data_IF_617087706285
#
_entry.id   IF_617087706285
#
_cell.length_a   1.000
_cell.length_b   1.000
_cell.length_c   1.000
_cell.angle_alpha   90.00
_cell.angle_beta   90.00
_cell.angle_gamma   90.00
#
_symmetry.space_group_name_H-M   'P 1'
#
loop_
_entity.id
_entity.type
_entity.pdbx_description
1 polymer ?
#
# COMPACT_ATOMS: atom_id res chain seq x y z
N UNK A 1 -42.79 -38.41 -17.60
CA UNK A 1 -41.44 -38.54 -17.99
C UNK A 1 -40.63 -38.33 -19.44
N UNK A 2 -41.26 -37.32 -19.77
CA UNK A 2 -40.61 -37.21 -20.81
C UNK A 2 -39.68 -36.16 -21.42
N UNK A 3 -38.54 -36.90 -21.95
CA UNK A 3 -37.56 -36.48 -23.09
C UNK A 3 -37.75 -34.76 -23.54
N UNK A 4 -36.69 -34.51 -22.71
CA UNK A 4 -36.82 -32.54 -23.36
C UNK A 4 -35.16 -32.87 -24.25
N UNK A 5 -35.45 -32.82 -25.68
CA UNK A 5 -34.77 -32.81 -26.62
C UNK A 5 -33.98 -31.24 -26.77
N UNK A 6 -32.82 -30.95 -25.97
CA UNK A 6 -32.15 -29.80 -26.74
C UNK A 6 -31.88 -29.72 -28.52
N UNK A 7 -32.70 -28.45 -28.53
CA UNK A 7 -32.01 -28.16 -30.16
C UNK A 7 -30.51 -28.32 -30.50
N UNK A 8 -29.64 -28.86 -31.28
CA UNK A 8 -28.40 -28.86 -31.96
C UNK A 8 -28.35 -27.60 -32.45
N UNK A 9 -27.47 -26.53 -31.59
CA UNK A 9 -26.81 -25.10 -32.18
C UNK A 9 -25.55 -25.66 -32.50
N UNK A 10 -25.23 -26.45 -33.50
CA UNK A 10 -23.84 -26.13 -34.27
C UNK A 10 -23.94 -25.45 -35.29
N UNK A 11 -24.37 -24.23 -34.73
CA UNK A 11 -24.53 -23.02 -35.75
C UNK A 11 -23.14 -22.43 -35.77
N UNK A 12 -22.07 -22.37 -36.63
CA UNK A 12 -21.16 -22.18 -37.17
C UNK A 12 -21.41 -20.19 -37.97
N UNK A 13 -21.29 -19.37 -36.36
CA UNK A 13 -21.66 -18.15 -36.66
C UNK A 13 -20.14 -17.74 -37.26
N UNK A 14 -19.85 -17.61 -39.16
CA UNK A 14 -19.22 -16.83 -39.41
C UNK A 14 -18.89 -15.78 -39.16
N UNK A 15 -17.84 -15.14 -38.73
CA UNK A 15 -17.74 -13.83 -38.79
C UNK A 15 -17.09 -13.42 -39.87
N UNK A 16 -17.81 -13.06 -40.40
CA UNK A 16 -17.72 -12.24 -42.13
C UNK A 16 -16.93 -10.61 -41.84
N UNK A 17 -15.53 -11.39 -41.33
CA UNK A 17 -14.61 -10.08 -40.88
C UNK A 17 -13.28 -10.28 -41.90
N UNK A 18 -12.91 -9.69 -42.94
CA UNK A 18 -11.89 -9.75 -43.45
C UNK A 18 -10.51 -9.89 -42.60
N UNK A 19 -9.83 -10.95 -43.12
CA UNK A 19 -8.34 -11.42 -42.49
C UNK A 19 -7.70 -10.04 -41.68
N UNK A 20 -7.18 -8.72 -42.40
CA UNK A 20 -7.10 -8.01 -41.94
C UNK A 20 -7.70 -7.10 -40.86
N UNK A 21 -9.07 -6.67 -40.55
CA UNK A 21 -10.06 -6.75 -39.55
C UNK A 21 -10.14 -7.47 -38.31
N UNK A 22 -9.82 -8.91 -38.53
CA UNK A 22 -9.76 -9.95 -37.32
C UNK A 22 -7.90 -9.60 -37.04
N UNK A 23 -7.41 -9.27 -37.78
CA UNK A 23 -5.87 -9.01 -36.86
C UNK A 23 -5.82 -7.51 -36.48
N UNK A 24 -6.72 -6.01 -36.63
CA UNK A 24 -6.78 -5.05 -36.40
C UNK A 24 -7.61 -5.13 -35.06
N UNK A 25 -8.82 -5.82 -35.05
CA UNK A 25 -9.24 -6.31 -34.01
C UNK A 25 -8.42 -7.16 -32.87
N UNK A 26 -8.15 -8.14 -33.11
CA UNK A 26 -6.79 -8.90 -32.18
C UNK A 26 -6.06 -8.18 -31.40
N UNK A 27 -5.44 -7.45 -32.50
CA UNK A 27 -3.96 -6.55 -31.89
C UNK A 27 -4.76 -5.39 -31.21
N UNK A 28 -5.94 -4.62 -31.46
CA UNK A 28 -6.24 -3.62 -30.58
C UNK A 28 -7.05 -4.33 -28.95
N UNK A 29 -7.29 -5.45 -28.98
CA UNK A 29 -7.83 -5.93 -27.90
C UNK A 29 -6.62 -6.42 -27.06
N UNK A 30 -5.34 -6.70 -27.52
CA UNK A 30 -4.32 -7.01 -27.39
C UNK A 30 -2.91 -6.60 -26.65
N UNK A 31 -2.98 -4.97 -27.07
CA UNK A 31 -2.08 -4.16 -26.27
C UNK A 31 -2.69 -3.86 -24.67
N UNK A 32 -2.39 -3.90 -23.61
CA UNK A 32 -2.35 -3.65 -22.34
C UNK A 32 -1.81 -2.03 -22.49
N UNK A 33 -3.17 -1.00 -21.60
CA UNK A 33 -2.49 0.57 -21.69
C UNK A 33 -1.33 0.12 -20.82
N UNK A 34 -0.45 1.42 -21.21
CA UNK A 34 0.65 1.60 -20.22
C UNK A 34 0.14 2.27 -18.65
N UNK A 35 0.90 1.97 -17.44
CA UNK A 35 0.01 2.58 -16.44
C UNK A 35 1.22 3.47 -15.74
N UNK A 36 1.34 4.23 -15.63
CA UNK A 36 2.32 5.33 -14.84
C UNK A 36 1.83 6.24 -13.85
N UNK A 37 3.00 6.85 -12.74
CA UNK A 37 2.63 7.32 -11.90
C UNK A 37 2.97 9.23 -12.43
N UNK A 38 1.88 9.48 -12.10
CA UNK A 38 1.95 11.35 -12.11
C UNK A 38 2.02 12.06 -10.59
N UNK A 39 1.22 11.54 -9.80
CA UNK A 39 1.27 12.13 -8.26
C UNK A 39 1.20 11.09 -7.08
N UNK A 40 1.93 12.20 -6.39
CA UNK A 40 2.04 11.21 -4.88
C UNK A 40 1.76 12.04 -3.68
N UNK A 41 0.87 11.41 -2.64
CA UNK A 41 0.63 12.12 -1.51
C UNK A 41 0.78 11.24 -0.31
N UNK A 42 1.42 11.69 0.87
CA UNK A 42 1.22 10.70 2.02
C UNK A 42 0.69 11.68 3.19
N UNK A 43 0.92 10.85 4.28
CA UNK A 43 0.56 11.64 5.83
C UNK A 43 1.46 10.25 6.56
N UNK A 44 2.55 10.35 7.20
CA UNK A 44 2.76 9.16 7.54
C UNK A 44 3.85 9.45 8.90
N UNK A 45 4.03 9.31 10.38
CA UNK A 45 4.94 8.92 11.58
C UNK A 45 6.15 9.80 10.88
N UNK A 46 6.68 9.78 10.04
CA UNK A 46 7.94 10.70 9.97
C UNK A 46 7.60 11.64 8.96
N UNK A 47 6.30 12.31 8.60
CA UNK A 47 6.48 13.52 7.77
C UNK A 47 4.60 13.16 7.00
N UNK A 48 4.21 14.65 7.28
CA UNK A 48 2.46 14.78 6.65
C UNK A 48 2.56 14.72 5.48
N UNK A 49 3.17 15.15 4.46
CA UNK A 49 3.70 15.29 3.22
C UNK A 49 5.02 14.49 2.52
N UNK A 50 5.23 14.57 1.13
CA UNK A 50 5.95 13.54 0.50
C UNK A 50 7.46 13.97 0.33
N UNK A 51 7.53 15.24 0.67
CA UNK A 51 8.90 15.70 0.48
C UNK A 51 9.62 15.94 2.08
N UNK A 52 9.02 16.31 3.06
CA UNK A 52 9.28 16.38 4.24
C UNK A 52 9.81 14.42 5.05
N UNK A 53 9.00 13.71 4.50
CA UNK A 53 8.86 12.54 4.50
C UNK A 53 10.33 11.73 4.71
N UNK A 54 9.85 11.76 2.98
CA UNK A 54 11.31 11.38 2.39
C UNK A 54 12.18 11.71 2.13
N UNK A 55 12.77 13.10 2.95
CA UNK A 55 14.10 13.29 3.39
C UNK A 55 14.48 12.48 5.09
N UNK A 56 13.18 12.83 6.30
CA UNK A 56 13.16 11.80 7.22
C UNK A 56 13.53 10.49 6.95
N UNK A 57 13.19 9.56 5.58
CA UNK A 57 13.56 8.19 5.87
C UNK A 57 15.03 8.06 5.17
N UNK A 58 15.67 9.06 4.10
CA UNK A 58 16.76 9.32 3.88
C UNK A 58 18.23 9.41 5.01
N UNK A 59 17.57 10.57 5.75
CA UNK A 59 17.96 10.64 7.19
C UNK A 59 17.75 9.47 8.13
N UNK A 60 17.29 8.81 8.22
CA UNK A 60 17.45 7.30 9.34
C UNK A 60 16.71 8.00 10.11
N UNK A 61 15.72 9.30 10.01
CA UNK A 61 14.53 9.56 11.62
C UNK A 61 13.48 8.34 11.97
N UNK A 62 13.44 8.13 12.82
CA UNK A 62 12.23 7.09 13.46
C UNK A 62 10.98 7.72 13.78
N UNK A 63 9.92 7.95 13.18
CA UNK A 63 8.87 8.46 13.69
C UNK A 63 8.08 7.48 14.93
N UNK A 64 9.06 6.43 15.34
CA UNK A 64 8.39 5.53 16.50
C UNK A 64 8.19 6.65 18.10
N UNK A 65 7.61 6.34 18.76
CA UNK A 65 7.79 6.96 20.31
C UNK A 65 6.72 6.18 21.19
N UNK A 66 6.58 6.54 22.18
CA UNK A 66 5.67 6.06 23.24
C UNK A 66 4.16 6.73 22.82
N UNK A 67 2.93 5.73 22.98
CA UNK A 67 1.49 6.15 22.51
C UNK A 67 1.28 7.29 23.65
N UNK A 68 0.69 8.28 23.07
CA UNK A 68 0.03 9.36 23.64
C UNK A 68 -1.35 9.72 22.67
N UNK A 69 -2.33 9.07 22.39
CA UNK A 69 -3.55 8.55 21.76
C UNK A 69 -4.63 8.20 23.03
N UNK A 70 -4.03 7.38 23.63
CA UNK A 70 -4.66 6.98 24.79
C UNK A 70 -3.76 6.87 26.32
N UNK A 71 -4.21 6.30 27.37
CA UNK A 71 -3.64 6.07 27.98
C UNK A 71 -3.00 4.25 27.94
N UNK A 72 -1.95 4.10 28.00
CA UNK A 72 -1.06 2.93 27.36
C UNK A 72 -0.56 2.25 28.82
N UNK A 73 -0.85 2.61 29.66
CA UNK A 73 -0.23 1.68 31.24
C UNK A 73 -1.02 0.33 31.66
N UNK A 74 -1.89 0.08 30.67
CA UNK A 74 -2.52 -1.14 30.74
C UNK A 74 -2.39 -2.18 29.54
N UNK A 75 -1.34 -1.72 28.86
CA UNK A 75 -0.93 -2.95 27.36
C UNK A 75 0.44 -2.83 27.28
N UNK A 76 0.75 -4.47 27.48
CA UNK A 76 2.08 -4.74 26.75
C UNK A 76 3.01 -4.00 26.09
N UNK A 77 2.67 -3.52 24.99
CA UNK A 77 2.97 -2.22 24.32
C UNK A 77 2.64 -0.85 24.46
N UNK A 78 3.56 -0.35 24.68
CA UNK A 78 3.40 1.52 24.98
C UNK A 78 3.99 2.05 24.35
N UNK A 79 4.50 1.85 22.66
CA UNK A 79 4.69 2.70 21.93
C UNK A 79 4.33 2.24 20.42
N UNK A 80 4.19 3.34 19.51
CA UNK A 80 3.84 3.48 18.31
C UNK A 80 4.32 4.06 17.02
N UNK A 81 3.93 3.80 15.88
CA UNK A 81 4.41 5.10 14.86
C UNK A 81 3.42 6.27 15.01
N UNK A 82 2.71 6.98 15.72
CA UNK A 82 1.68 8.21 15.68
C UNK A 82 1.96 9.41 14.73
N UNK A 83 1.21 9.52 13.53
CA UNK A 83 1.08 11.06 13.14
C UNK A 83 1.29 12.15 13.94
N UNK A 84 2.22 12.82 14.19
CA UNK A 84 2.42 14.36 14.84
C UNK A 84 2.59 15.38 13.97
N UNK A 85 1.75 16.23 14.19
CA UNK A 85 0.92 17.81 13.98
C UNK A 85 0.23 17.72 12.99
N UNK A 86 -0.83 16.58 12.73
CA UNK A 86 -1.25 16.91 11.55
C UNK A 86 -3.03 17.69 11.83
N UNK A 87 -2.84 18.52 11.00
CA UNK A 87 -4.74 19.48 11.16
C UNK A 87 -5.16 18.80 9.80
N UNK A 88 -6.15 18.20 9.57
CA UNK A 88 -7.37 17.96 8.44
C UNK A 88 -8.04 18.89 8.31
N UNK A 89 -8.22 20.22 8.76
CA UNK A 89 -8.73 21.29 8.75
C UNK A 89 -7.95 22.03 7.43
N UNK A 90 -6.73 21.64 7.06
CA UNK A 90 -6.12 22.73 5.76
C UNK A 90 -6.55 21.79 4.64
N UNK A 91 -7.38 20.72 4.79
CA UNK A 91 -7.92 20.27 3.35
C UNK A 91 -9.43 19.97 3.12
N UNK A 92 -9.93 20.15 4.55
CA UNK A 92 -11.77 19.91 4.69
C UNK A 92 -12.00 20.73 5.37
N UNK A 93 -13.69 21.09 6.00
CA UNK A 93 -14.10 21.95 6.62
C UNK A 93 -13.94 20.69 8.07
N UNK A 94 -13.66 22.04 9.22
CA UNK A 94 -13.95 21.50 10.66
C UNK A 94 -15.39 20.50 11.03
N UNK A 95 -16.52 20.77 10.05
CA UNK A 95 -17.61 20.53 10.19
C UNK A 95 -17.50 18.86 9.35
N UNK A 96 -17.49 18.76 8.60
CA UNK A 96 -17.14 17.54 7.32
C UNK A 96 -16.12 16.83 8.72
N UNK A 97 -14.61 16.71 8.70
CA UNK A 97 -14.01 16.41 9.45
C UNK A 97 -14.76 15.72 11.05
N UNK A 98 -15.48 16.35 12.07
CA UNK A 98 -15.82 15.83 12.58
C UNK A 98 -17.07 14.80 12.22
N UNK A 99 -17.31 14.45 11.24
CA UNK A 99 -17.99 13.19 10.58
C UNK A 99 -17.58 12.45 10.40
N UNK A 100 -16.16 12.04 10.51
CA UNK A 100 -15.32 10.75 10.17
C UNK A 100 -14.39 10.66 10.50
N UNK A 101 -13.79 9.47 10.87
CA UNK A 101 -12.73 8.62 11.81
C UNK A 101 -11.29 9.19 11.29
N UNK A 102 -10.29 9.31 11.82
CA UNK A 102 -9.15 9.43 11.38
C UNK A 102 -8.62 8.71 10.16
N UNK A 103 -8.71 7.43 10.27
CA UNK A 103 -8.13 6.75 8.86
C UNK A 103 -8.57 7.58 7.78
N UNK A 104 -10.16 8.18 7.53
CA UNK A 104 -10.38 8.90 6.78
C UNK A 104 -9.89 10.47 6.08
N UNK A 105 -9.42 10.76 7.32
CA UNK A 105 -8.90 12.21 7.21
C UNK A 105 -7.02 11.80 6.44
N UNK A 106 -6.44 10.87 7.12
CA UNK A 106 -5.24 10.50 6.53
C UNK A 106 -5.21 9.90 4.88
N UNK A 107 -6.15 9.44 4.55
CA UNK A 107 -6.73 8.88 3.24
C UNK A 107 -7.10 10.39 2.60
N UNK A 108 -7.88 11.12 2.71
CA UNK A 108 -8.57 12.32 2.00
C UNK A 108 -6.99 13.26 2.31
N UNK A 109 -6.50 13.36 3.04
CA UNK A 109 -5.44 14.45 3.28
C UNK A 109 -4.18 13.56 1.92
N UNK A 110 -3.83 12.60 2.09
CA UNK A 110 -2.99 11.89 1.12
C UNK A 110 -3.50 12.10 -0.58
N UNK A 111 -4.89 11.46 -0.69
CA UNK A 111 -5.37 11.64 -1.48
C UNK A 111 -5.20 13.42 -2.50
N UNK A 112 -5.79 13.97 -2.00
CA UNK A 112 -5.54 15.87 -2.33
C UNK A 112 -4.17 15.98 -2.53
N UNK A 113 -3.16 15.62 -1.90
CA UNK A 113 -1.55 15.83 -2.02
C UNK A 113 -1.50 15.10 -3.56
N UNK A 114 -1.65 14.06 -3.48
CA UNK A 114 -1.34 13.08 -4.57
C UNK A 114 -1.80 14.05 -5.83
N UNK A 115 -3.11 14.30 -5.85
CA UNK A 115 -3.75 14.79 -6.96
C UNK A 115 -3.44 16.12 -7.19
N UNK A 116 -2.91 17.07 -6.29
CA UNK A 116 -1.83 18.63 -6.32
C UNK A 116 -1.05 18.44 -7.05
N UNK A 117 -0.18 17.23 -6.85
CA UNK A 117 0.94 17.01 -7.25
C UNK A 117 1.10 16.86 -8.45
N UNK A 118 -0.36 15.52 -9.07
CA UNK A 118 -0.42 15.17 -10.42
C UNK A 118 -0.77 16.67 -11.42
N UNK A 119 -1.18 17.91 -10.55
CA UNK A 119 -1.74 18.87 -11.61
C UNK A 119 -2.99 18.40 -11.80
N UNK A 120 -3.60 17.38 -11.34
CA UNK A 120 -5.17 16.96 -11.93
C UNK A 120 -6.64 18.47 -11.78
N UNK A 121 -6.11 18.90 -10.93
CA UNK A 121 -7.28 20.60 -10.98
C UNK A 121 -7.44 21.29 -12.00
N UNK A 122 -6.02 21.46 -12.51
CA UNK A 122 -5.76 22.33 -13.90
C UNK A 122 -6.02 22.11 -15.17
N UNK A 123 -6.27 20.54 -15.07
CA UNK A 123 -6.83 19.98 -16.61
C UNK A 123 -7.80 20.48 -17.11
N UNK A 124 -7.69 21.27 -17.57
CA UNK A 124 -9.14 21.73 -18.91
C UNK A 124 -9.60 20.82 -19.76
N UNK A 125 -11.16 20.17 -19.47
CA UNK A 125 -11.41 19.82 -20.00
C UNK A 125 -11.53 17.87 -19.33
N UNK A 126 -10.89 18.03 -18.34
CA UNK A 126 -10.98 16.81 -17.64
C UNK A 126 -12.20 15.91 -17.74
N UNK A 127 -12.34 14.81 -18.45
CA UNK A 127 -13.01 13.51 -18.46
C UNK A 127 -12.95 13.48 -17.07
N UNK A 128 -14.34 13.84 -15.88
CA UNK A 128 -14.35 13.49 -14.80
C UNK A 128 -15.26 11.86 -14.29
N UNK A 129 -15.95 11.01 -15.40
CA UNK A 129 -16.29 9.84 -15.79
C UNK A 129 -14.93 9.05 -15.88
N UNK A 130 -13.95 9.27 -15.88
CA UNK A 130 -12.61 8.43 -16.50
C UNK A 130 -12.18 8.32 -15.67
N UNK A 131 -11.90 9.32 -14.02
CA UNK A 131 -10.85 9.32 -12.86
C UNK A 131 -12.16 8.71 -11.72
N UNK A 132 -11.38 7.38 -11.53
CA UNK A 132 -11.44 6.60 -10.33
C UNK A 132 -10.88 6.75 -9.09
N UNK A 133 -11.44 6.53 -7.88
CA UNK A 133 -10.65 6.55 -6.95
C UNK A 133 -11.06 5.20 -5.99
N UNK A 134 -9.83 4.12 -5.54
CA UNK A 134 -9.54 3.07 -4.82
C UNK A 134 -8.41 3.14 -3.65
N UNK A 135 -8.98 3.43 -2.62
CA UNK A 135 -8.07 3.68 -0.93
C UNK A 135 -8.53 2.93 0.14
N UNK A 136 -8.22 1.74 0.18
CA UNK A 136 -8.56 0.73 1.05
C UNK A 136 -8.40 1.33 2.50
N UNK A 137 -8.35 0.25 3.59
CA UNK A 137 -7.77 0.39 5.04
C UNK A 137 -8.17 -1.15 5.23
N UNK A 138 -7.34 -1.50 6.34
CA UNK A 138 -7.34 -2.99 6.56
C UNK A 138 -8.53 -3.36 7.52
N UNK A 139 -8.35 -2.25 8.86
CA UNK A 139 -9.52 -2.65 9.97
C UNK A 139 -10.62 -0.96 9.53
N UNK A 140 -10.11 0.11 9.16
CA UNK A 140 -11.12 0.97 9.01
C UNK A 140 -11.16 2.01 10.43
N UNK A 141 -12.31 2.34 10.79
CA UNK A 141 -13.01 3.20 11.82
C UNK A 141 -12.65 2.22 13.21
N UNK A 142 -11.99 1.91 13.61
CA UNK A 142 -11.96 0.94 14.83
C UNK A 142 -11.56 1.77 16.09
N UNK A 143 -11.03 3.24 16.03
CA UNK A 143 -11.28 4.15 17.02
C UNK A 143 -12.60 4.20 17.24
N UNK A 144 -13.49 4.85 16.14
CA UNK A 144 -14.83 5.10 16.35
C UNK A 144 -15.88 4.25 16.57
N UNK A 145 -15.54 2.72 16.51
CA UNK A 145 -15.95 1.50 17.12
C UNK A 145 -16.22 1.22 18.53
N UNK A 146 -14.84 1.79 19.36
CA UNK A 146 -14.50 1.65 20.54
C UNK A 146 -15.41 2.64 21.44
N UNK A 147 -15.04 3.76 20.91
CA UNK A 147 -16.07 5.10 21.35
C UNK A 147 -17.21 4.86 21.29
N UNK A 148 -17.76 5.02 20.26
CA UNK A 148 -19.21 4.42 20.13
C UNK A 148 -19.54 3.36 21.14
N UNK A 149 -19.05 2.15 21.29
CA UNK A 149 -19.21 1.12 21.85
C UNK A 149 -18.95 1.50 23.39
N UNK A 150 -18.41 2.60 24.08
CA UNK A 150 -17.72 3.26 25.63
C UNK A 150 -19.23 3.89 25.43
N UNK A 151 -19.50 4.44 24.15
CA UNK A 151 -20.92 5.50 24.72
C UNK A 151 -22.15 4.76 24.96
N UNK A 152 -22.11 3.67 24.18
CA UNK A 152 -23.70 2.93 23.80
C UNK A 152 -23.29 2.36 25.66
N UNK A 153 -22.31 1.35 25.87
CA UNK A 153 -22.76 1.03 27.29
C UNK A 153 -22.42 2.09 28.55
N UNK A 154 -22.03 2.79 28.28
CA UNK A 154 -22.13 4.18 29.69
C UNK A 154 -23.57 4.83 29.13
N UNK A 155 -24.31 4.83 28.44
CA UNK A 155 -25.61 6.11 28.07
C UNK A 155 -26.43 5.79 27.48
N UNK A 156 -26.33 4.31 26.96
CA UNK A 156 -27.24 3.39 25.72
C UNK A 156 -27.43 3.97 24.07
N UNK A 157 -27.94 2.77 24.00
CA UNK A 157 -28.14 3.53 22.15
C UNK A 157 -28.01 4.47 21.66
N UNK A 158 -29.63 4.86 21.99
CA UNK A 158 -29.88 6.39 21.61
C UNK A 158 -28.85 7.58 21.69
N UNK A 159 -27.62 7.18 22.60
CA UNK A 159 -26.67 8.24 22.01
C UNK A 159 -25.45 7.77 21.14
N UNK A 160 -25.70 6.87 20.74
CA UNK A 160 -25.06 7.08 19.31
C UNK A 160 -24.76 7.78 18.39
N UNK A 161 -23.77 7.94 17.99
CA UNK A 161 -23.73 8.89 17.01
C UNK A 161 -24.57 8.96 15.33
N UNK A 162 -25.09 9.52 14.76
CA UNK A 162 -25.61 9.72 13.57
C UNK A 162 -24.66 9.58 12.47
N UNK A 163 -23.35 9.55 12.45
CA UNK A 163 -22.44 9.62 11.54
C UNK A 163 -21.71 8.17 12.10
N UNK A 164 -21.88 7.25 13.06
CA UNK A 164 -21.02 6.51 13.60
C UNK A 164 -20.43 5.37 12.21
N UNK A 165 -21.77 5.29 11.53
CA UNK A 165 -21.80 3.98 10.43
C UNK A 165 -21.10 4.81 8.91
N UNK A 166 -20.85 5.64 8.75
CA UNK A 166 -20.45 6.62 7.20
C UNK A 166 -18.88 6.85 8.20
N UNK A 167 -18.46 6.89 9.36
CA UNK A 167 -17.35 7.69 10.02
C UNK A 167 -16.58 5.87 9.75
N UNK A 168 -16.96 5.15 10.05
CA UNK A 168 -16.21 3.72 10.44
C UNK A 168 -15.96 2.81 9.04
N UNK A 169 -16.76 2.97 7.62
CA UNK A 169 -16.74 2.14 6.56
C UNK A 169 -15.73 2.68 5.71
N UNK A 170 -14.95 2.06 5.69
CA UNK A 170 -13.77 1.46 4.88
C UNK A 170 -13.56 2.14 3.44
N UNK A 171 -15.09 2.25 2.47
CA UNK A 171 -14.92 2.82 1.30
C UNK A 171 -14.98 4.35 1.45
N UNK A 172 -15.58 5.03 2.48
CA UNK A 172 -15.77 6.07 2.53
C UNK A 172 -14.15 7.30 2.27
N UNK A 173 -13.57 6.82 2.11
CA UNK A 173 -12.02 7.53 1.56
C UNK A 173 -12.78 7.95 0.18
N UNK A 174 -12.97 6.96 -0.16
CA UNK A 174 -12.95 6.65 -1.91
C UNK A 174 -14.14 7.56 -1.95
N UNK A 175 -15.59 7.40 -1.48
CA UNK A 175 -16.34 8.44 -1.33
C UNK A 175 -16.39 9.70 -1.44
N UNK A 176 -15.12 9.98 -0.21
CA UNK A 176 -15.19 11.57 -0.04
C UNK A 176 -14.34 12.34 -1.14
N UNK A 177 -13.45 11.36 -1.38
CA UNK A 177 -12.15 11.97 -2.80
C UNK A 177 -13.26 12.29 -3.95
N UNK A 178 -14.02 11.43 -4.29
CA UNK A 178 -15.09 11.36 -5.24
C UNK A 178 -16.08 12.41 -5.38
N UNK A 179 -16.76 13.01 -3.75
CA UNK A 179 -17.64 14.01 -3.83
C UNK A 179 -16.77 15.63 -4.33
N UNK A 180 -15.62 15.48 -3.03
CA UNK A 180 -14.89 16.81 -3.45
C UNK A 180 -14.29 17.36 -4.63
N UNK A 181 -14.22 16.21 -5.61
CA UNK A 181 -13.30 16.51 -6.88
C UNK A 181 -14.37 16.47 -7.95
N UNK A 182 -15.38 15.52 -7.46
CA UNK A 182 -16.85 14.85 -8.80
C UNK A 182 -16.57 14.06 -9.47
N UNK A 183 -15.27 13.30 -9.41
CA UNK A 183 -14.71 12.22 -10.04
C UNK A 183 -15.70 11.32 -9.96
N UNK A 184 -16.31 10.90 -11.50
CA UNK A 184 -17.36 9.37 -11.79
C UNK A 184 -17.23 8.51 -12.04
N UNK A 185 -15.79 7.68 -12.29
CA UNK A 185 -15.29 6.60 -12.78
C UNK A 185 -15.42 5.54 -11.69
N UNK A 186 -14.41 4.37 -11.56
CA UNK A 186 -14.90 2.83 -11.05
C UNK A 186 -14.60 3.91 -9.12
N UNK A 187 -15.50 3.77 -8.16
CA UNK A 187 -15.00 4.01 -6.58
C UNK A 187 -15.45 2.83 -5.80
N UNK A 188 -14.28 2.51 -4.99
CA UNK A 188 -14.44 1.19 -3.95
C UNK A 188 -13.56 1.31 -2.90
N UNK A 189 -13.58 0.64 -2.15
CA UNK A 189 -12.15 0.61 -1.31
C UNK A 189 -11.62 -0.81 -0.54
N UNK A 190 -11.03 -1.42 -0.70
CA UNK A 190 -9.99 -2.73 -0.81
C UNK A 190 -10.03 -2.77 0.68
N UNK A 191 -10.14 -3.97 0.84
CA UNK A 191 -9.86 -4.81 2.40
C UNK A 191 -9.08 -6.19 2.16
N UNK A 192 -7.79 -5.96 2.25
CA UNK A 192 -6.74 -7.42 2.77
C UNK A 192 -5.63 -7.44 3.40
N UNK A 193 -6.10 -6.94 4.69
CA UNK A 193 -5.16 -6.57 6.31
C UNK A 193 -4.06 -5.76 5.77
N UNK A 194 -2.86 -6.06 5.69
CA UNK A 194 -1.50 -5.39 5.70
C UNK A 194 -0.91 -5.34 3.93
N UNK A 195 -1.88 -6.00 3.26
CA UNK A 195 -1.66 -6.42 1.81
C UNK A 195 -2.45 -4.76 0.81
N UNK A 196 -3.74 -4.59 1.93
CA UNK A 196 -5.00 -3.31 1.31
C UNK A 196 -4.00 -2.37 -0.05
N UNK A 197 -3.09 -1.51 1.04
CA UNK A 197 -2.80 -0.45 -0.09
C UNK A 197 -1.88 -1.30 -1.71
N UNK A 198 -1.09 -2.37 -1.24
CA UNK A 198 -0.64 -2.75 -2.76
C UNK A 198 -1.66 -3.26 -3.66
N UNK A 199 -2.42 -3.80 -2.98
CA UNK A 199 -3.81 -4.65 -3.48
C UNK A 199 -4.74 -3.24 -4.19
N UNK A 200 -5.23 -2.34 -3.57
CA UNK A 200 -5.46 -1.44 -4.35
C UNK A 200 -4.73 -0.53 -5.27
N UNK A 201 -3.68 -0.11 -5.27
CA UNK A 201 -2.89 0.30 -6.52
C UNK A 201 -2.86 -1.22 -7.71
N UNK A 202 -1.97 -1.91 -7.35
CA UNK A 202 -2.23 -3.02 -8.66
C UNK A 202 -3.72 -3.51 -9.39
N UNK A 203 -5.05 -3.29 -8.77
CA UNK A 203 -6.00 -3.57 -8.96
C UNK A 203 -6.88 -2.26 -9.74
N UNK A 204 -6.32 -0.84 -9.19
CA UNK A 204 -6.83 0.49 -10.13
C UNK A 204 -5.82 0.05 -11.43
N UNK A 205 -4.43 -0.09 -11.48
CA UNK A 205 -3.56 -0.21 -12.68
C UNK A 205 -4.34 -1.37 -13.77
N UNK A 206 -4.62 -2.37 -13.10
CA UNK A 206 -5.47 -3.00 -13.80
C UNK A 206 -6.69 -2.60 -14.90
N UNK A 207 -7.46 -1.40 -14.21
CA UNK A 207 -9.00 -0.93 -14.19
C UNK A 207 -8.46 0.03 -15.70
N UNK A 208 -7.13 0.52 -15.49
CA UNK A 208 -6.61 1.61 -16.75
C UNK A 208 -6.02 0.39 -17.78
N UNK A 209 -5.17 -0.73 -17.21
CA UNK A 209 -4.71 -1.40 -18.32
C UNK A 209 -5.84 -2.15 -18.85
N UNK A 210 -7.42 -2.25 -18.80
CA UNK A 210 -8.49 -2.59 -19.47
C UNK A 210 -9.09 -1.83 -19.86
N UNK A 211 -9.10 -0.41 -19.62
CA UNK A 211 -9.43 0.88 -20.29
C UNK A 211 -10.89 1.10 -19.47
N UNK A 212 -11.13 0.79 -18.44
CA UNK A 212 -12.15 0.94 -17.23
C UNK A 212 -12.21 2.50 -16.76
N UNK A 213 -10.57 3.16 -16.80
CA UNK A 213 -10.57 4.66 -16.10
C UNK A 213 -9.31 4.77 -17.35
N UNK A 214 -8.89 6.21 -16.94
CA UNK A 214 -7.56 6.75 -17.23
C UNK A 214 -6.89 7.15 -16.34
N UNK A 215 -7.27 7.53 -15.71
CA UNK A 215 -6.97 7.64 -13.86
C UNK A 215 -7.63 7.11 -13.14
N UNK A 216 -6.55 6.84 -12.25
CA UNK A 216 -6.92 6.40 -10.75
C UNK A 216 -6.21 6.79 -9.81
N UNK A 217 -6.95 7.32 -8.58
CA UNK A 217 -6.27 7.58 -6.95
C UNK A 217 -6.29 6.43 -6.20
N UNK A 218 -5.47 5.61 -5.98
CA UNK A 218 -4.98 4.40 -5.54
C UNK A 218 -4.11 4.64 -4.33
N UNK A 219 -4.59 3.68 -3.50
CA UNK A 219 -3.83 3.60 -2.08
C UNK A 219 -4.03 2.79 -0.75
N UNK A 220 -3.54 3.20 0.64
CA UNK A 220 -4.04 2.72 1.54
C UNK A 220 -3.87 3.95 2.81
N UNK A 221 -4.80 3.99 3.82
CA UNK A 221 -4.61 4.59 4.84
C UNK A 221 -5.02 3.38 6.75
N UNK A 222 -4.65 3.91 7.17
CA UNK A 222 -5.00 3.12 8.47
C UNK A 222 -4.74 4.24 9.38
N UNK A 223 -5.50 4.23 10.71
CA UNK A 223 -5.69 4.83 11.92
C UNK A 223 -6.21 3.64 13.11
N UNK A 224 -5.22 2.63 13.37
CA UNK A 224 -5.96 1.50 14.58
C UNK A 224 -5.16 1.78 15.61
N UNK A 225 -4.67 2.94 16.21
CA UNK A 225 -3.67 3.35 16.78
C UNK A 225 -4.53 3.46 18.43
N UNK A 226 -5.31 2.59 18.79
CA UNK A 226 -5.94 2.77 20.08
C UNK A 226 -6.60 1.31 21.09
N UNK A 227 -6.75 1.53 22.24
CA UNK A 227 -6.97 0.59 22.86
C UNK A 227 -7.20 -0.89 22.84
N UNK A 228 -8.39 -1.27 21.38
CA UNK A 228 -8.61 -2.09 21.13
C UNK A 228 -7.65 -2.57 20.31
N UNK A 229 -7.08 -1.81 19.58
CA UNK A 229 -6.62 -2.15 18.35
C UNK A 229 -4.96 -2.54 18.62
N UNK A 230 -4.02 -1.93 19.65
CA UNK A 230 -2.97 -2.08 20.58
C UNK A 230 -3.20 -3.38 20.79
N UNK A 231 -4.47 -3.45 21.92
CA UNK A 231 -4.58 -4.74 23.48
C UNK A 231 -4.75 -5.91 22.25
N UNK A 232 -5.43 -5.85 20.88
CA UNK A 232 -5.58 -7.42 20.28
C UNK A 232 -4.24 -7.53 19.19
N UNK A 233 -3.35 -6.40 19.08
CA UNK A 233 -1.95 -7.13 18.73
C UNK A 233 -1.26 -7.61 19.73
N UNK A 234 -1.22 -7.28 21.05
CA UNK A 234 -0.52 -7.04 22.13
C UNK A 234 -0.86 -9.05 22.78
N UNK A 235 -2.40 -8.76 22.97
CA UNK A 235 -3.08 -10.21 23.14
C UNK A 235 -2.56 -11.42 21.69
N UNK A 236 -2.23 -11.14 20.67
CA UNK A 236 -1.78 -11.94 19.74
C UNK A 236 -0.05 -12.33 19.97
N UNK A 237 0.72 -11.22 21.05
CA UNK A 237 2.13 -11.32 21.06
C UNK A 237 2.89 -10.96 19.93
N UNK A 238 2.22 -10.26 18.73
CA UNK A 238 2.58 -9.53 17.28
C UNK A 238 3.68 -8.54 17.68
N UNK A 239 3.43 -7.57 18.93
CA UNK A 239 4.22 -6.27 19.25
C UNK A 239 5.01 -6.64 19.79
N UNK A 240 5.82 -5.45 19.76
CA UNK A 240 7.46 -5.35 19.97
C UNK A 240 7.07 -4.47 21.61
N UNK A 241 7.62 -5.42 22.32
CA UNK A 241 7.41 -4.73 24.09
C UNK A 241 8.62 -3.30 23.93
N UNK A 242 9.53 -3.41 23.56
CA UNK A 242 10.85 -2.53 24.02
C UNK A 242 10.38 -1.07 24.03
N UNK A 243 9.21 -0.71 24.76
CA UNK A 243 8.87 0.30 25.37
C UNK A 243 10.17 1.68 25.70
N UNK A 244 10.99 0.84 26.65
CA UNK A 244 12.17 1.86 27.07
C UNK A 244 12.76 2.33 26.09
N UNK A 245 12.72 2.06 24.79
CA UNK A 245 13.71 2.26 23.78
C UNK A 245 12.49 2.36 22.41
N UNK A 246 11.82 3.55 22.36
CA UNK A 246 10.96 3.45 21.09
C UNK A 246 11.72 3.54 19.62
N UNK A 247 12.63 4.35 19.48
CA UNK A 247 12.82 5.02 18.58
C UNK A 247 13.40 3.47 17.59
N UNK A 248 14.26 2.30 18.94
CA UNK A 248 15.11 1.47 18.21
C UNK A 248 13.95 0.14 18.33
N UNK A 249 12.71 -0.14 18.17
CA UNK A 249 12.36 -0.83 18.42
C UNK A 249 11.71 -1.76 16.84
N UNK A 250 11.17 -0.73 16.10
CA UNK A 250 11.34 -1.47 14.92
C UNK A 250 13.02 -1.92 14.29
N UNK A 251 13.17 -3.17 14.19
CA UNK A 251 14.58 -3.63 13.47
C UNK A 251 14.33 -4.86 12.96
N UNK A 252 13.85 -4.52 11.63
CA UNK A 252 13.79 -5.52 10.51
C UNK A 252 15.28 -6.36 10.58
N UNK A 253 15.20 -7.51 10.12
CA UNK A 253 16.41 -8.58 10.43
C UNK A 253 17.05 -8.73 11.36
N UNK A 254 17.60 -7.74 12.45
CA UNK A 254 18.07 -7.73 13.00
C UNK A 254 18.02 -8.82 14.50
N UNK A 255 18.61 -9.61 15.28
CA UNK A 255 18.98 -10.35 15.69
C UNK A 255 18.06 -10.32 17.32
N UNK A 256 17.87 -9.25 17.49
CA UNK A 256 17.17 -8.43 19.08
C UNK A 256 15.72 -8.22 18.61
N UNK A 257 15.21 -8.27 17.16
CA UNK A 257 14.01 -8.00 16.85
C UNK A 257 13.03 -8.85 17.43
N UNK A 258 11.61 -8.12 18.09
CA UNK A 258 10.69 -9.11 18.90
C UNK A 258 9.35 -8.77 19.00
N UNK A 259 9.18 -8.64 17.44
CA UNK A 259 7.85 -7.98 17.01
C UNK A 259 7.79 -6.70 16.04
N UNK A 260 6.47 -6.62 15.69
CA UNK A 260 6.28 -5.36 14.80
C UNK A 260 5.86 -4.16 15.63
N UNK A 261 5.96 -2.45 15.14
CA UNK A 261 5.78 -1.98 15.74
C UNK A 261 4.62 -0.86 14.58
N UNK A 262 2.78 -0.97 15.69
CA UNK A 262 1.85 -0.44 15.10
C UNK A 262 2.34 0.66 14.39
N UNK A 263 1.87 1.25 13.55
CA UNK A 263 1.90 3.05 12.59
C UNK A 263 0.58 3.26 12.31
N UNK A 264 0.50 4.30 11.75
CA UNK A 264 -0.59 5.01 10.98
C UNK A 264 -0.53 5.97 10.28
N UNK A 265 -1.38 6.72 9.47
CA UNK A 265 -1.39 7.39 7.84
C UNK A 265 -1.72 6.75 6.63
N UNK A 266 -1.52 7.34 5.75
CA UNK A 266 -1.95 7.34 4.41
C UNK A 266 -0.94 6.77 3.18
N UNK A 267 -0.63 6.11 2.36
CA UNK A 267 -0.16 6.66 0.99
C UNK A 267 -1.07 6.21 -0.07
N UNK A 268 -0.91 7.51 -1.07
CA UNK A 268 -2.02 7.52 -2.30
C UNK A 268 -1.07 7.95 -3.65
N UNK A 269 -1.35 7.24 -4.70
CA UNK A 269 -0.91 7.68 -5.86
C UNK A 269 -1.58 7.95 -7.03
N UNK A 270 -1.18 9.06 -7.79
CA UNK A 270 -1.95 9.10 -8.92
C UNK A 270 -1.58 8.14 -10.29
N UNK A 271 -2.32 7.09 -10.52
CA UNK A 271 -2.32 6.28 -11.77
C UNK A 271 -2.76 6.87 -12.81
N UNK A 272 -1.73 6.59 -13.73
CA UNK A 272 -2.57 7.67 -14.77
C UNK A 272 -1.80 6.44 -16.31
N UNK A 273 -3.07 6.58 -17.30
CA UNK A 273 -2.51 6.18 -18.69
C UNK A 273 -1.10 6.90 -19.27
N UNK A 274 -0.49 5.96 -19.83
CA UNK A 274 0.51 6.61 -20.32
C UNK A 274 0.11 7.67 -21.45
N UNK A 275 -0.44 7.35 -22.28
CA UNK A 275 -1.04 8.27 -23.68
C UNK A 275 -1.27 9.77 -23.10
N UNK A 276 -2.38 9.56 -22.27
CA UNK A 276 -3.25 10.23 -21.60
C UNK A 276 -2.20 11.29 -20.55
N UNK A 277 -1.55 10.85 -19.95
CA UNK A 277 0.12 11.26 -19.25
C UNK A 277 0.66 12.19 -20.27
N UNK A 278 1.03 11.74 -21.32
CA UNK A 278 2.12 12.26 -22.12
C UNK A 278 1.68 13.52 -22.85
N UNK A 279 -0.10 13.63 -23.30
CA UNK A 279 -0.59 14.17 -24.02
C UNK A 279 -0.72 15.23 -23.54
N UNK A 280 -0.48 15.52 -21.88
CA UNK A 280 -1.35 16.73 -20.99
C UNK A 280 0.16 17.02 -20.37
N UNK A 281 1.55 16.36 -21.10
CA UNK A 281 2.98 16.33 -20.38
C UNK A 281 3.41 16.32 -18.81
N UNK A 282 2.59 15.56 -18.50
CA UNK A 282 2.76 15.20 -16.68
C UNK A 282 4.20 15.10 -16.18
N UNK A 283 4.93 15.27 -15.04
CA UNK A 283 5.34 14.36 -14.68
C UNK A 283 5.30 13.49 -14.34
N UNK A 284 6.53 12.07 -14.66
CA UNK A 284 5.85 10.74 -14.56
C UNK A 284 7.06 10.60 -13.64
N UNK A 285 6.55 9.82 -12.73
CA UNK A 285 7.91 9.17 -11.67
C UNK A 285 8.54 7.88 -11.55
N UNK A 286 7.98 6.94 -11.94
CA UNK A 286 8.07 6.14 -12.78
C UNK A 286 7.04 4.66 -13.05
N UNK A 287 7.03 3.83 -13.36
CA UNK A 287 5.54 3.25 -14.69
C UNK A 287 5.89 1.88 -13.95
N UNK A 288 4.50 1.60 -13.63
CA UNK A 288 3.85 0.65 -12.90
C UNK A 288 3.36 -0.55 -14.15
N UNK A 289 4.69 -1.30 -13.80
CA UNK A 289 4.36 -2.48 -14.76
C UNK A 289 3.92 -4.02 -14.67
N UNK A 290 4.25 -4.17 -13.67
CA UNK A 290 3.50 -5.66 -13.08
C UNK A 290 2.66 -5.53 -11.73
N UNK A 291 2.15 -6.53 -11.26
CA UNK A 291 1.24 -6.96 -10.39
C UNK A 291 1.09 -8.11 -9.67
N UNK A 292 1.81 -9.01 -8.97
CA UNK A 292 1.35 -9.96 -8.71
C UNK A 292 0.74 -10.22 -7.15
N UNK A 293 -0.68 -11.20 -7.06
CA UNK A 293 -1.54 -11.46 -6.21
C UNK A 293 -1.00 -13.49 -6.10
N UNK A 294 -0.65 -13.65 -4.56
CA UNK A 294 -0.99 -15.04 -3.98
C UNK A 294 -1.83 -15.29 -2.49
N UNK A 295 -1.91 -16.26 -2.56
CA UNK A 295 -2.30 -16.25 -1.03
C UNK A 295 -1.52 -18.07 -0.55
N UNK A 296 -1.29 -17.91 0.57
CA UNK A 296 -0.07 -18.97 1.15
C UNK A 296 -0.66 -20.09 1.54
N UNK A 297 -2.34 -20.31 1.61
CA UNK A 297 -3.14 -20.81 1.70
C UNK A 297 -2.50 -22.08 2.73
N UNK A 298 -1.85 -22.11 4.57
CA UNK A 298 -1.17 -22.35 5.50
C UNK A 298 -1.98 -22.34 6.21
N UNK A 299 -1.28 -20.88 7.06
CA UNK A 299 -1.99 -20.43 8.18
C UNK A 299 -2.64 -19.47 8.18
N UNK A 300 -3.79 -18.81 9.14
CA UNK A 300 -4.09 -17.08 9.57
C UNK A 300 -3.35 -16.26 9.75
N UNK A 301 -2.18 -16.78 10.69
CA UNK A 301 -1.28 -15.70 10.89
C UNK A 301 0.39 -16.02 10.78
N UNK A 302 0.65 -17.25 10.37
CA UNK A 302 2.28 -17.86 10.84
C UNK A 302 2.63 -17.96 8.57
N UNK A 303 3.10 -17.20 8.49
CA UNK A 303 3.80 -16.44 7.37
C UNK A 303 4.21 -18.07 6.61
N UNK A 304 4.38 -17.89 5.56
CA UNK A 304 5.04 -19.14 4.70
C UNK A 304 6.27 -17.98 3.65
N UNK A 305 7.28 -18.74 3.08
CA UNK A 305 7.57 -18.54 1.92
C UNK A 305 7.35 -18.66 0.50
N UNK A 306 6.32 -19.40 0.40
CA UNK A 306 6.06 -20.27 -0.91
C UNK A 306 4.99 -19.40 -2.03
N UNK A 307 4.10 -18.57 -0.54
CA UNK A 307 3.30 -17.63 -0.75
C UNK A 307 3.46 -16.42 -1.63
N UNK A 308 4.41 -15.72 -0.91
CA UNK A 308 5.28 -14.16 -1.25
C UNK A 308 6.24 -14.68 -2.50
N UNK A 309 7.11 -15.53 -2.29
CA UNK A 309 7.23 -15.81 -3.77
C UNK A 309 7.15 -16.20 -4.73
N UNK A 310 5.43 -16.97 -4.47
CA UNK A 310 4.85 -16.84 -6.07
C UNK A 310 3.95 -15.53 -6.55
N UNK A 311 3.93 -14.92 -5.50
CA UNK A 311 3.84 -13.37 -5.54
C UNK A 311 4.29 -12.34 -6.05
N UNK A 312 5.87 -12.83 -6.06
CA UNK A 312 6.51 -11.96 -7.03
C UNK A 312 7.07 -12.16 -8.02
N UNK A 313 6.87 -13.74 -8.70
CA UNK A 313 7.20 -14.57 -9.61
C UNK A 313 6.13 -13.73 -10.77
N UNK A 314 5.02 -13.72 -10.20
CA UNK A 314 3.41 -13.34 -10.83
C UNK A 314 3.60 -12.00 -11.26
N UNK A 315 3.92 -11.01 -10.10
CA UNK A 315 4.80 -9.19 -10.54
C UNK A 315 5.77 -9.83 -11.56
N UNK A 316 6.95 -10.01 -11.68
CA UNK A 316 7.34 -10.28 -12.55
C UNK A 316 7.20 -10.65 -13.77
N UNK A 317 6.25 -11.66 -13.69
CA UNK A 317 5.56 -12.34 -15.07
C UNK A 317 4.74 -11.12 -15.48
N UNK A 318 3.85 -10.83 -14.80
CA UNK A 318 2.80 -9.55 -15.14
C UNK A 318 3.98 -8.20 -16.09
N UNK A 319 5.05 -7.91 -15.34
CA UNK A 319 6.10 -7.05 -15.85
C UNK A 319 6.75 -7.40 -17.11
N UNK A 320 6.69 -8.43 -17.68
CA UNK A 320 8.00 -9.15 -18.72
C UNK A 320 9.15 -8.83 -18.42
N UNK A 321 9.68 -8.93 -16.82
CA UNK A 321 10.66 -8.78 -16.05
C UNK A 321 11.48 -9.75 -15.79
N UNK A 322 12.62 -10.00 -16.16
CA UNK A 322 13.50 -11.56 -15.59
C UNK A 322 14.18 -10.72 -14.11
N UNK A 323 14.25 -11.57 -13.14
CA UNK A 323 15.14 -11.43 -11.39
C UNK A 323 16.41 -11.04 -12.04
N UNK A 324 16.85 -10.39 -12.90
CA UNK A 324 18.02 -9.66 -13.27
C UNK A 324 18.21 -8.54 -13.47
N UNK A 325 16.66 -7.99 -13.47
CA UNK A 325 16.57 -6.53 -14.11
C UNK A 325 15.80 -5.72 -12.96
N UNK A 326 15.83 -6.28 -11.74
CA UNK A 326 15.28 -5.81 -10.15
C UNK A 326 17.02 -5.39 -9.54
N UNK A 327 16.77 -4.22 -9.02
CA UNK A 327 17.84 -3.47 -8.37
C UNK A 327 17.37 -3.17 -7.02
N UNK A 328 16.24 -3.36 -6.67
CA UNK A 328 15.84 -2.72 -5.49
C UNK A 328 14.71 -3.43 -5.21
N UNK A 329 14.75 -3.62 -3.21
CA UNK A 329 13.12 -4.23 -2.67
C UNK A 329 13.42 -3.34 -1.45
N UNK A 330 11.60 -2.89 -2.00
CA UNK A 330 10.73 -2.43 -0.51
C UNK A 330 10.05 -3.84 -0.32
N UNK A 331 10.71 -3.65 0.87
CA UNK A 331 10.43 -5.30 1.76
C UNK A 331 8.70 -5.24 2.69
N UNK A 332 8.28 -6.15 2.82
CA UNK A 332 7.23 -5.83 3.73
C UNK A 332 7.83 -6.06 5.44
N UNK A 333 8.77 -6.42 5.35
CA UNK A 333 10.47 -6.52 6.89
C UNK A 333 9.59 -6.05 7.84
N UNK A 334 8.49 -6.79 8.66
CA UNK A 334 7.80 -6.08 9.84
C UNK A 334 8.90 -6.00 11.07
N UNK A 335 9.85 -6.55 11.12
CA UNK A 335 10.58 -6.69 12.49
C UNK A 335 9.78 -8.05 13.51
N UNK A 336 9.23 -8.64 12.59
CA UNK A 336 9.22 -9.90 13.01
C UNK A 336 9.96 -11.48 12.98
N UNK A 337 10.51 -12.36 13.96
CA UNK A 337 11.32 -13.05 13.98
C UNK A 337 10.87 -14.35 12.78
N UNK A 338 9.72 -14.27 12.51
CA UNK A 338 9.23 -15.55 11.81
C UNK A 338 9.00 -14.56 10.45
N UNK A 339 9.04 -13.65 10.41
CA UNK A 339 8.08 -12.84 9.06
C UNK A 339 9.55 -12.28 8.26
N UNK A 340 10.28 -11.89 8.59
CA UNK A 340 11.86 -11.27 7.93
C UNK A 340 12.34 -12.60 7.51
N UNK A 341 12.43 -13.53 8.27
CA UNK A 341 13.46 -15.12 7.60
C UNK A 341 12.62 -15.09 6.57
N UNK A 342 11.30 -15.25 6.85
CA UNK A 342 10.34 -16.21 4.89
C UNK A 342 10.58 -15.27 4.17
N UNK A 343 10.56 -13.73 4.34
CA UNK A 343 10.37 -12.87 3.19
C UNK A 343 11.84 -12.80 2.63
N UNK A 344 13.30 -13.04 3.42
CA UNK A 344 14.29 -13.49 2.96
C UNK A 344 14.44 -14.74 2.13
N UNK A 345 13.50 -15.46 2.42
CA UNK A 345 13.72 -17.17 1.83
C UNK A 345 12.94 -16.34 0.74
N UNK A 346 11.58 -16.21 0.57
CA UNK A 346 10.96 -15.76 -0.62
C UNK A 346 11.23 -15.02 -1.42
N UNK A 347 12.41 -14.31 -1.50
CA UNK A 347 12.84 -13.05 -2.23
C UNK A 347 14.17 -14.44 -3.06
N UNK A 348 15.04 -14.98 -2.32
CA UNK A 348 15.39 -15.51 -2.50
C UNK A 348 15.23 -17.22 -3.25
N UNK A 349 14.00 -17.35 -3.34
CA UNK A 349 13.08 -18.56 -3.79
C UNK A 349 12.95 -18.13 -5.48
N UNK A 350 12.37 -16.45 -5.10
CA UNK A 350 11.83 -15.91 -6.57
C UNK A 350 12.94 -15.33 -7.67
N UNK A 351 13.97 -14.70 -7.01
CA UNK A 351 14.79 -14.27 -7.87
C UNK A 351 16.44 -14.73 -7.50
N UNK A 352 16.44 -16.07 -7.47
CA UNK A 352 17.53 -17.22 -7.60
C UNK A 352 18.92 -16.58 -7.00
N UNK A 353 19.89 -16.35 -7.39
CA UNK A 353 20.93 -15.71 -6.96
C UNK A 353 21.22 -14.12 -7.07
N UNK A 354 20.27 -13.56 -8.11
CA UNK A 354 20.62 -12.34 -8.14
C UNK A 354 19.76 -11.94 -7.27
N UNK A 355 19.14 -12.18 -5.80
CA UNK A 355 18.58 -12.11 -4.16
C UNK A 355 19.73 -11.13 -3.27
N UNK A 356 21.10 -11.86 -3.63
CA UNK A 356 22.41 -11.41 -3.41
C UNK A 356 23.36 -10.15 -4.11
N UNK A 357 22.74 -10.01 -4.84
CA UNK A 357 23.27 -8.83 -5.83
C UNK A 357 22.67 -7.70 -5.47
N UNK A 358 21.05 -7.32 -5.11
CA UNK A 358 20.32 -6.75 -5.25
C UNK A 358 20.17 -5.20 -3.55
N UNK A 359 19.81 -4.71 -3.47
CA UNK A 359 19.62 -3.84 -2.25
C UNK A 359 17.98 -3.83 -1.54
N UNK A 360 17.93 -4.71 -0.35
CA UNK A 360 16.32 -4.78 -0.05
C UNK A 360 16.61 -3.57 1.39
N UNK A 361 15.38 -2.99 1.17
CA UNK A 361 15.11 -2.17 2.68
C UNK A 361 13.34 -2.43 2.95
N UNK A 362 13.89 -2.14 4.77
CA UNK A 362 12.22 -2.07 5.41
C UNK A 362 12.09 -0.61 5.71
N UNK A 363 11.03 0.68 5.12
CA UNK A 363 11.09 1.64 5.57
C UNK A 363 10.08 1.86 7.25
N UNK A 364 9.47 0.67 7.41
CA UNK A 364 8.69 -0.13 8.64
C UNK A 364 10.00 -0.08 9.94
N UNK A 365 10.67 0.16 9.28
CA UNK A 365 12.01 -0.01 10.51
C UNK A 365 11.96 1.93 11.17
N UNK A 366 11.63 2.74 10.12
CA UNK A 366 11.36 4.17 10.61
C UNK A 366 9.96 4.76 10.90
N UNK A 367 9.00 4.09 10.26
CA UNK A 367 7.30 4.14 10.36
C UNK A 367 6.68 3.28 11.00
N UNK A 368 6.99 2.41 11.87
CA UNK A 368 6.48 1.33 11.95
C UNK A 368 5.24 0.55 10.92
N UNK A 369 4.68 -0.46 11.43
CA UNK A 369 3.57 -0.83 10.50
C UNK A 369 2.16 -0.24 10.10
N UNK A 370 2.38 0.36 9.07
CA UNK A 370 0.71 1.34 8.90
C UNK A 370 -0.67 -0.20 8.39
N UNK A 371 -0.44 -1.30 8.77
CA UNK A 371 -1.41 -2.33 8.84
C UNK A 371 -2.09 -2.12 7.19
N UNK A 372 -2.73 -1.60 6.80
CA UNK A 372 -3.67 -1.14 5.29
C UNK A 372 -3.05 -0.15 4.65
N UNK A 373 -2.26 0.74 4.93
CA UNK A 373 -1.98 2.00 4.85
C UNK A 373 -0.94 1.49 4.18
N UNK A 374 0.02 0.68 4.85
CA UNK A 374 1.74 -0.07 4.86
C UNK A 374 2.37 0.14 3.30
N UNK A 375 1.10 -0.95 2.52
CA UNK A 375 1.46 -0.58 0.95
C UNK A 375 1.56 0.09 0.35
N UNK A 376 0.49 1.24 0.51
CA UNK A 376 0.75 2.71 0.26
C UNK A 376 1.80 3.48 -0.02
N UNK A 377 1.95 3.69 1.62
CA UNK A 377 3.10 4.64 1.62
C UNK A 377 4.42 4.02 1.29
N UNK A 378 4.57 2.33 1.34
CA UNK A 378 5.60 2.06 0.74
C UNK A 378 5.95 1.88 -0.90
N UNK A 379 4.56 1.83 -2.04
CA UNK A 379 4.76 2.18 -3.19
C UNK A 379 4.86 3.58 -3.70
N UNK A 380 4.64 4.48 -2.86
CA UNK A 380 4.73 6.07 -2.67
C UNK A 380 6.92 5.79 -2.56
N UNK A 381 7.46 5.19 -1.52
CA UNK A 381 8.38 5.57 -1.42
C UNK A 381 9.39 5.13 -2.14
N UNK A 382 8.94 3.63 -2.82
CA UNK A 382 9.42 2.65 -4.11
C UNK A 382 9.52 4.07 -5.21
N UNK A 383 8.66 4.44 -5.50
CA UNK A 383 8.32 5.19 -6.99
C UNK A 383 9.87 6.52 -6.35
N UNK A 384 9.75 7.31 -5.39
CA UNK A 384 10.51 8.39 -5.07
C UNK A 384 12.10 7.45 -5.15
N UNK A 385 12.15 6.18 -4.84
CA UNK A 385 13.76 5.63 -4.99
C UNK A 385 13.80 5.41 -6.33
N UNK A 386 13.41 4.84 -7.01
CA UNK A 386 13.73 4.89 -8.61
C UNK A 386 14.13 6.19 -9.40
N UNK A 387 12.93 7.17 -8.80
CA UNK A 387 12.95 8.77 -8.99
C UNK A 387 14.14 9.64 -8.85
N UNK A 388 14.85 9.63 -7.15
CA UNK A 388 15.86 10.42 -6.82
C UNK A 388 16.69 9.18 -7.40
N UNK A 389 17.07 7.81 -7.83
CA UNK A 389 18.27 7.29 -7.55
C UNK A 389 18.77 7.01 -6.38
N UNK A 390 18.04 6.64 -5.14
CA UNK A 390 18.36 6.90 -3.87
C UNK A 390 17.47 5.22 -2.99
N UNK A 391 18.61 4.58 -2.00
CA UNK A 391 17.62 3.92 -1.34
C UNK A 391 17.79 4.37 -0.08
N UNK A 392 16.37 4.34 0.69
CA UNK A 392 16.65 4.68 2.23
C UNK A 392 17.10 3.65 3.01
N UNK A 393 18.00 3.79 4.16
CA UNK A 393 18.58 2.57 5.11
C UNK A 393 16.74 1.45 5.91
N UNK A 394 17.45 0.38 6.59
CA UNK A 394 16.86 -0.08 7.33
C UNK A 394 17.49 0.04 8.34
N UNK A 395 16.82 1.18 9.31
CA UNK A 395 17.84 1.33 10.30
C UNK A 395 17.75 0.63 11.44
N UNK A 396 18.58 0.58 12.72
CA UNK A 396 18.16 -0.32 13.93
C UNK A 396 19.01 -1.89 13.61
N UNK A 397 19.92 -1.94 12.49
CA UNK A 397 20.69 -3.35 12.23
C UNK A 397 21.52 -3.41 12.84
N UNK A 398 21.62 -3.44 14.34
CA UNK A 398 22.76 -3.86 15.26
C UNK A 398 23.32 -4.76 15.40
N UNK A 399 22.82 -6.16 14.56
CA UNK A 399 23.54 -7.45 14.67
C UNK A 399 22.72 -7.72 13.58
N UNK A 400 22.77 -8.37 12.37
CA UNK A 400 22.25 -8.84 11.20
C UNK A 400 22.11 -10.17 11.42
N UNK A 401 20.60 -11.12 11.61
CA UNK A 401 20.48 -12.46 11.72
C UNK A 401 20.86 -13.06 10.62
N UNK A 402 22.10 -13.55 10.41
CA UNK A 402 22.51 -14.00 9.47
C UNK A 402 22.33 -15.85 9.93
N UNK A 403 22.57 -15.82 11.10
CA UNK A 403 22.76 -17.50 11.62
C UNK A 403 20.81 -17.65 11.04
N UNK A 404 20.22 -16.82 11.37
CA UNK A 404 18.53 -17.59 10.89
C UNK A 404 18.51 -17.46 9.35
N UNK A 405 19.68 -16.76 8.48
CA UNK A 405 19.34 -16.87 7.03
C UNK A 405 18.91 -15.03 6.34
N UNK A 406 19.01 -14.53 7.26
CA UNK A 406 18.46 -13.56 6.95
C UNK A 406 20.27 -12.62 6.28
N UNK A 407 20.91 -12.84 5.38
CA UNK A 407 21.63 -12.93 4.67
C UNK A 407 21.95 -12.30 3.55
N UNK A 408 20.65 -11.35 2.90
CA UNK A 408 20.87 -10.30 2.19
C UNK A 408 21.66 -8.72 2.71
N UNK A 409 21.90 -7.82 1.17
CA UNK A 409 22.05 -6.63 1.77
C UNK A 409 20.58 -6.02 1.78
N UNK A 410 20.80 -5.48 3.23
CA UNK A 410 19.81 -4.94 4.05
C UNK A 410 19.48 -3.15 4.05
N UNK A 411 20.29 -2.70 3.02
CA UNK A 411 20.91 -1.52 3.10
C UNK A 411 20.80 -0.69 4.77
N UNK A 412 21.94 -1.29 5.89
CA UNK A 412 21.73 -1.21 6.76
C UNK A 412 22.28 0.03 7.55
N UNK A 413 21.70 0.94 8.17
CA UNK A 413 21.40 2.59 9.15
C UNK A 413 21.92 3.45 7.99
N UNK A 414 22.16 3.35 7.22
CA UNK A 414 22.94 4.66 5.93
C UNK A 414 21.77 4.50 4.78
N UNK A 415 21.21 5.57 3.83
CA UNK A 415 20.81 5.65 3.00
C UNK A 415 22.07 5.28 1.93
N UNK A 416 21.82 5.25 0.71
CA UNK A 416 22.53 4.89 -0.65
C UNK A 416 21.85 5.47 -1.63
N UNK A 417 23.01 6.02 -2.79
CA UNK A 417 23.05 5.81 -4.02
C UNK A 417 22.85 5.07 -4.21
N UNK A 418 21.98 4.62 -5.01
CA UNK A 418 21.84 3.31 -5.76
C UNK A 418 20.65 3.61 -7.26
N UNK A 419 21.82 2.88 -8.23
CA UNK A 419 21.19 3.01 -9.75
C UNK A 419 20.11 1.90 -9.75
N UNK A 420 18.44 2.61 -9.94
CA UNK A 420 17.49 1.58 -10.14
C UNK A 420 16.60 1.52 -11.27
N UNK A 421 16.93 0.67 -12.13
CA UNK A 421 16.05 0.31 -13.44
C UNK A 421 14.19 -0.07 -13.01
N UNK A 422 14.27 -0.76 -12.20
CA UNK A 422 13.43 -1.37 -11.23
C UNK A 422 13.67 -1.75 -10.21
N UNK A 423 12.32 -1.76 -9.47
CA UNK A 423 12.17 -2.16 -8.37
C UNK A 423 10.83 -2.74 -7.76
N UNK A 424 10.74 -3.99 -6.74
CA UNK A 424 9.44 -4.59 -6.37
C UNK A 424 9.42 -3.54 -4.88
N UNK A 425 7.82 -3.23 -4.96
CA UNK A 425 7.17 -3.28 -3.03
C UNK A 425 6.38 -4.57 -2.84
N UNK A 426 6.68 -5.43 -1.81
CA UNK A 426 6.26 -6.31 -0.91
C UNK A 426 5.46 -6.08 -0.13
N UNK A 427 3.74 -6.24 -0.20
CA UNK A 427 3.49 -6.20 0.78
C UNK A 427 2.34 -7.98 1.34
N UNK A 428 2.67 -8.55 2.27
CA UNK A 428 2.14 -9.66 2.87
C UNK A 428 1.15 -9.41 4.32
N UNK A 429 -0.38 -9.93 4.45
CA UNK A 429 -1.09 -9.57 5.05
C UNK A 429 -1.39 -11.22 5.80
N UNK A 430 -1.76 -10.92 7.08
CA UNK A 430 -3.21 -12.14 8.03
C UNK A 430 -3.85 -12.15 7.40
N UNK A 431 -3.91 -13.60 6.75
CA UNK A 431 -5.12 -14.49 5.55
C UNK A 431 -3.99 -15.01 4.68
N UNK A 432 -2.98 -14.89 4.61
CA UNK A 432 -2.04 -15.26 3.94
C UNK A 432 -1.51 -14.74 2.43
N UNK A 433 -2.39 -12.96 2.63
CA UNK A 433 -2.98 -12.85 1.30
C UNK A 433 -1.41 -11.93 0.81
N UNK A 434 -0.65 -12.01 -0.25
CA UNK A 434 0.25 -11.27 -1.07
C UNK A 434 0.08 -10.17 -1.76
N UNK A 435 0.80 -9.42 -1.91
CA UNK A 435 0.93 -8.47 -3.30
C UNK A 435 2.44 -7.91 -3.51
N UNK A 436 2.59 -8.33 -4.40
CA UNK A 436 3.90 -7.45 -5.25
C UNK A 436 3.70 -6.44 -6.26
N UNK A 437 4.15 -5.02 -5.98
CA UNK A 437 4.13 -4.23 -7.45
C UNK A 437 5.47 -4.01 -8.18
N UNK A 438 5.56 -4.34 -9.25
CA UNK A 438 6.75 -3.99 -10.05
C UNK A 438 6.20 -2.48 -10.89
N UNK A 439 7.72 -1.81 -10.35
CA UNK A 439 7.77 -0.03 -10.82
C UNK A 439 9.32 -0.03 -11.49
N UNK A 440 9.39 0.83 -12.78
CA UNK A 440 10.34 0.67 -13.30
C UNK A 440 10.62 2.00 -13.77
N UNK A 441 11.67 2.62 -14.28
CA UNK A 441 12.24 3.94 -14.21
C UNK A 441 11.77 4.15 -15.55
N UNK A 442 11.07 5.02 -16.03
CA UNK A 442 10.35 5.95 -17.15
C UNK A 442 11.58 6.47 -17.78
N UNK A 443 11.73 6.45 -19.32
CA UNK A 443 13.21 6.25 -20.00
C UNK A 443 12.49 7.31 -21.15
N UNK A 444 11.19 7.89 -20.87
CA UNK A 444 11.14 8.80 -22.54
C UNK A 444 9.83 8.15 -22.94
#
# INVERSE_FOLDING_TARGET
LSELQYPDTSGEIRWLLSPLRRRFFCEQVMSKKRVVITGLGQVSPVGNDVTTAWQNLLAGVSGIDTITHFDASSVACQIAGQVKNFDITEYISPKEARRMDTFIHFGIAAALQAIADADLDNIDGLDKTRVGVNIGAGIGGLPSIEDTARTMIAQGARKINPFFIPSSLINMISGHVTILKGYQGPSYGMVSACTTGAHSIGDSARLIKYGDADIMIAGGAEAAICEMGVGGFAAMKALSTRNDEPATASRPWDKGRDGFVMGEGAGVMVLEEYEHAKKRGARIYAELVGFGMSSDAYHITAPNMEGPALGVTRALNDAGLNPEDIDYVNAHGTSTPLGDVNETNALKLALGEHARKIVVNSTKSMTGHLLGGAGGVEAVYTALAIYSQKSPPTINIFEQDVESGCDLDYCANEARDLKIRAAISNSFGFGGTNGSLVFKRFEG
#
